data_IF_974332311677
#
_entry.id   IF_974332311677
#
_cell.length_a   1.000
_cell.length_b   1.000
_cell.length_c   1.000
_cell.angle_alpha   90.00
_cell.angle_beta   90.00
_cell.angle_gamma   90.00
#
_symmetry.space_group_name_H-M   'P 1'
#
loop_
_entity.id
_entity.type
_entity.pdbx_description
1 polymer ?
#
# COMPACT_ATOMS: atom_id res chain seq x y z
N UNK A 1 11.09 25.32 35.33
CA UNK A 1 10.23 24.27 34.50
C UNK A 1 11.29 24.51 33.05
N UNK A 2 11.06 23.54 32.87
CA UNK A 2 11.70 23.74 31.32
C UNK A 2 11.16 23.15 30.31
N UNK A 3 11.68 23.52 28.96
CA UNK A 3 10.20 23.63 27.66
C UNK A 3 9.83 22.32 27.63
N UNK A 4 10.88 21.57 28.55
CA UNK A 4 10.31 19.95 27.87
C UNK A 4 9.17 19.74 28.98
N UNK A 5 9.30 19.95 30.35
CA UNK A 5 8.95 19.85 31.16
C UNK A 5 7.53 20.26 31.01
N UNK A 6 7.13 21.48 30.75
CA UNK A 6 6.23 22.43 30.71
C UNK A 6 5.38 21.62 29.40
N UNK A 7 5.57 21.08 28.05
CA UNK A 7 4.92 20.43 26.88
C UNK A 7 4.56 19.27 27.73
N UNK A 8 5.25 18.20 28.07
CA UNK A 8 5.25 17.07 28.69
C UNK A 8 3.68 17.28 30.11
N UNK A 9 3.81 18.37 30.37
CA UNK A 9 2.50 18.30 31.73
C UNK A 9 1.37 18.70 30.90
N UNK A 10 1.47 19.86 30.04
CA UNK A 10 0.28 20.40 28.89
C UNK A 10 -0.09 18.89 28.27
N UNK A 11 0.63 18.46 27.81
CA UNK A 11 -0.16 16.90 26.64
C UNK A 11 -0.60 16.18 27.51
N UNK A 12 -0.21 15.65 28.75
CA UNK A 12 -1.12 14.49 29.70
C UNK A 12 -2.09 15.46 29.82
N UNK A 13 -2.33 16.65 30.68
CA UNK A 13 -3.57 17.28 30.78
C UNK A 13 -4.48 17.39 29.82
N UNK A 14 -4.31 17.82 28.61
CA UNK A 14 -5.32 17.71 27.16
C UNK A 14 -5.70 16.37 27.10
N UNK A 15 -4.74 15.36 27.05
CA UNK A 15 -4.98 13.75 27.03
C UNK A 15 -6.09 13.20 27.91
N UNK A 16 -5.28 13.60 29.45
CA UNK A 16 -6.78 13.95 30.73
C UNK A 16 -8.29 14.43 30.29
N UNK A 17 -8.06 15.11 30.00
CA UNK A 17 -9.31 16.20 29.61
C UNK A 17 -10.32 15.41 28.48
N UNK A 18 -10.10 14.78 28.05
CA UNK A 18 -10.36 14.31 26.30
C UNK A 18 -10.29 12.31 26.80
N UNK A 19 -10.55 12.27 27.98
CA UNK A 19 -10.21 10.82 28.27
C UNK A 19 -9.50 9.51 27.80
N UNK A 20 -8.09 10.24 27.13
CA UNK A 20 -7.01 9.05 26.62
C UNK A 20 -6.58 8.21 27.74
N UNK A 21 -6.24 7.05 27.67
CA UNK A 21 -5.42 6.64 28.76
C UNK A 21 -3.65 6.64 28.81
N UNK A 22 -3.32 6.54 29.85
CA UNK A 22 -1.47 6.80 29.13
C UNK A 22 -0.84 6.21 28.64
N UNK A 23 -1.27 5.27 28.23
CA UNK A 23 -1.00 4.40 27.11
C UNK A 23 -1.47 4.82 25.48
N UNK A 24 -1.96 5.99 25.41
CA UNK A 24 -2.61 6.24 24.18
C UNK A 24 -1.16 7.04 23.24
N UNK A 25 -0.30 7.83 23.97
CA UNK A 25 1.40 7.75 23.23
C UNK A 25 1.73 6.99 22.77
N UNK A 26 1.48 5.66 23.70
CA UNK A 26 2.46 4.70 22.60
C UNK A 26 1.90 3.87 21.53
N UNK A 27 0.73 3.78 21.51
CA UNK A 27 -0.53 3.78 20.81
C UNK A 27 -0.45 4.34 19.25
N UNK A 28 -0.19 5.36 19.94
CA UNK A 28 -0.10 6.58 18.34
C UNK A 28 1.26 6.48 17.63
N UNK A 29 2.20 6.25 18.74
CA UNK A 29 3.73 6.15 18.35
C UNK A 29 3.49 4.84 17.14
N UNK A 30 2.95 3.76 17.66
CA UNK A 30 2.91 2.58 17.17
C UNK A 30 2.40 3.03 16.26
N UNK A 31 0.87 3.39 15.86
CA UNK A 31 0.34 3.71 14.58
C UNK A 31 1.23 4.44 13.62
N UNK A 32 1.65 5.82 13.86
CA UNK A 32 2.71 6.33 12.95
C UNK A 32 4.09 5.99 12.72
N UNK A 33 4.05 4.58 13.32
CA UNK A 33 5.57 3.68 12.96
C UNK A 33 4.80 2.70 12.31
N UNK A 34 3.64 2.58 11.84
CA UNK A 34 3.04 1.51 11.09
C UNK A 34 3.79 1.63 9.54
N UNK A 35 4.08 0.43 8.65
CA UNK A 35 4.43 1.17 7.21
C UNK A 35 3.32 0.86 6.78
N UNK A 36 2.98 1.18 5.45
CA UNK A 36 1.61 1.67 4.97
C UNK A 36 1.31 0.02 3.92
N UNK A 37 0.38 -0.72 3.75
CA UNK A 37 0.26 -1.90 3.35
C UNK A 37 0.78 -1.80 2.56
N UNK A 38 1.24 -2.95 1.97
CA UNK A 38 2.02 -3.01 0.18
C UNK A 38 0.74 -3.64 -0.21
N UNK A 39 0.85 -3.25 -1.74
CA UNK A 39 -0.61 -3.41 -2.41
C UNK A 39 0.60 -4.26 -4.34
N UNK A 40 0.14 -5.42 -4.41
CA UNK A 40 0.64 -6.01 -5.37
C UNK A 40 -0.99 -5.89 -6.40
N UNK A 41 -0.83 -4.95 -7.28
CA UNK A 41 -1.38 -5.12 -8.45
C UNK A 41 -0.68 -6.32 -9.75
N UNK A 42 -2.05 -7.05 -10.18
CA UNK A 42 -1.51 -8.14 -11.48
C UNK A 42 -2.75 -8.14 -12.21
N UNK A 43 -2.13 -7.86 -13.59
CA UNK A 43 -3.13 -7.12 -14.74
C UNK A 43 -3.56 -8.71 -15.31
N UNK A 44 -4.51 -9.26 -16.15
CA UNK A 44 -4.58 -10.65 -16.40
C UNK A 44 -4.86 -10.59 -17.76
N UNK A 45 -6.12 -11.29 -18.16
CA UNK A 45 -6.30 -10.27 -20.08
C UNK A 45 -7.72 -9.71 -19.32
N UNK A 46 -6.95 -8.22 -19.36
CA UNK A 46 -7.94 -7.00 -18.83
C UNK A 46 -7.29 -6.32 -20.24
N UNK A 47 -8.62 -5.14 -20.37
CA UNK A 47 -8.66 -4.02 -20.81
C UNK A 47 -8.55 -2.51 -20.06
N UNK A 48 -7.50 -2.25 -19.27
CA UNK A 48 -7.11 -1.26 -18.58
C UNK A 48 -7.80 -0.30 -17.58
N UNK A 49 -9.37 -0.64 -17.58
CA UNK A 49 -10.56 0.39 -17.14
C UNK A 49 -10.79 0.03 -15.51
N UNK A 50 -10.60 -0.98 -15.30
CA UNK A 50 -10.36 -0.65 -13.36
C UNK A 50 -9.23 0.10 -13.34
N UNK A 51 -8.29 -0.28 -13.40
CA UNK A 51 -6.72 1.20 -13.77
C UNK A 51 -7.22 2.20 -14.23
N UNK A 52 -7.97 2.83 -14.73
CA UNK A 52 -8.85 4.01 -15.61
C UNK A 52 -9.65 4.45 -14.55
N UNK A 53 -10.22 3.60 -13.75
CA UNK A 53 -11.24 4.08 -12.64
C UNK A 53 -10.59 4.11 -11.45
N UNK A 54 -9.43 3.75 -11.43
CA UNK A 54 -8.53 4.06 -9.95
C UNK A 54 -7.83 5.55 -10.27
N UNK A 55 -7.78 5.78 -11.80
CA UNK A 55 -7.01 7.04 -11.79
C UNK A 55 -7.98 8.32 -11.60
N UNK A 56 -9.14 7.94 -11.55
CA UNK A 56 -10.51 8.42 -11.40
C UNK A 56 -10.95 8.98 -9.89
N UNK A 57 -10.21 8.23 -8.94
CA UNK A 57 -11.24 8.38 -7.28
C UNK A 57 -10.89 9.39 -6.74
N UNK A 58 -11.33 10.44 -6.18
CA UNK A 58 -11.79 11.79 -5.41
C UNK A 58 -11.51 11.76 -4.27
N UNK A 59 -12.08 10.69 -3.24
CA UNK A 59 -12.15 10.75 -1.99
C UNK A 59 -12.05 8.78 -1.66
N UNK A 60 -10.44 9.20 -1.29
CA UNK A 60 -9.12 9.55 -1.47
C UNK A 60 -9.06 10.14 -2.87
N UNK A 61 -8.06 10.90 -3.10
CA UNK A 61 -7.66 10.98 -4.66
C UNK A 61 -6.33 10.32 -4.92
N UNK A 62 -5.67 9.54 -6.13
CA UNK A 62 -4.92 8.69 -6.64
C UNK A 62 -3.71 9.45 -5.76
N UNK A 63 -3.38 10.22 -6.01
CA UNK A 63 -2.00 10.65 -4.91
C UNK A 63 -2.04 10.74 -3.48
N UNK A 64 -3.25 10.56 -2.93
CA UNK A 64 -3.00 10.38 -1.47
C UNK A 64 -3.52 9.26 -0.93
N UNK A 65 -4.26 7.96 -2.02
CA UNK A 65 -3.85 6.77 -1.96
C UNK A 65 -2.52 6.03 -2.01
N UNK A 66 -1.47 6.30 -2.95
CA UNK A 66 -0.49 6.13 -3.05
C UNK A 66 0.79 6.91 -2.41
N UNK A 67 0.40 7.97 -1.97
CA UNK A 67 1.73 8.66 -1.30
C UNK A 67 1.20 8.51 0.55
N UNK A 68 0.10 8.44 0.42
CA UNK A 68 -0.05 8.98 2.29
C UNK A 68 -0.81 7.00 2.53
N UNK A 69 -1.78 6.36 1.84
CA UNK A 69 -2.56 5.61 2.41
C UNK A 69 -1.88 4.00 2.05
N UNK A 70 -1.39 3.98 1.25
CA UNK A 70 -1.04 2.34 0.67
C UNK A 70 0.74 2.43 -0.29
N UNK A 71 1.24 1.38 0.17
CA UNK A 71 2.41 1.61 -0.88
C UNK A 71 1.95 0.64 -1.79
N UNK A 72 1.92 0.79 -3.50
CA UNK A 72 1.77 0.25 -4.24
C UNK A 72 3.10 0.12 -4.95
N UNK A 73 3.32 -1.17 -4.80
CA UNK A 73 4.70 -1.59 -5.13
C UNK A 73 5.00 -2.15 -6.61
N UNK A 74 3.51 -2.95 -6.83
CA UNK A 74 3.62 -3.48 -8.36
C UNK A 74 2.54 -2.69 -8.91
N UNK A 75 2.24 -2.07 -10.16
CA UNK A 75 1.60 -1.98 -10.84
C UNK A 75 1.91 -1.59 -12.39
N UNK A 76 1.94 -2.45 -13.40
CA UNK A 76 2.80 -2.52 -14.22
C UNK A 76 2.51 -1.22 -15.29
N UNK A 77 1.31 -0.59 -15.36
CA UNK A 77 0.83 0.83 -16.09
C UNK A 77 1.56 1.75 -15.34
N UNK A 78 1.55 1.69 -13.71
CA UNK A 78 1.86 2.84 -13.11
C UNK A 78 3.51 2.32 -12.59
N UNK A 79 4.18 1.41 -12.69
CA UNK A 79 5.58 1.72 -12.42
C UNK A 79 6.38 2.01 -13.11
N UNK A 80 7.37 2.89 -12.52
CA UNK A 80 8.13 3.33 -12.96
C UNK A 80 9.50 2.68 -13.99
N UNK A 81 9.74 1.24 -13.05
CA UNK A 81 10.35 0.14 -13.58
C UNK A 81 9.66 -1.10 -14.89
N UNK A 82 10.64 -1.06 -15.46
CA UNK A 82 10.06 -2.76 -16.55
C UNK A 82 10.72 -3.73 -16.45
N UNK A 83 10.20 -4.38 -17.30
CA UNK A 83 11.49 -5.73 -17.52
C UNK A 83 11.96 -6.21 -16.45
N UNK A 84 12.79 -6.87 -16.35
CA UNK A 84 13.72 -7.22 -15.08
C UNK A 84 13.18 -6.18 -13.88
N UNK A 85 13.92 -5.52 -13.98
CA UNK A 85 13.38 -4.01 -12.39
C UNK A 85 11.72 -4.36 -12.15
N UNK A 86 11.51 -4.58 -12.82
CA UNK A 86 9.93 -4.51 -12.76
C UNK A 86 9.62 -5.88 -11.75
N UNK A 87 10.16 -7.12 -12.34
CA UNK A 87 9.67 -8.14 -11.95
C UNK A 87 10.36 -7.96 -10.92
N UNK A 88 11.88 -7.67 -10.22
CA UNK A 88 12.83 -7.87 -9.25
C UNK A 88 11.74 -7.15 -7.84
N UNK A 89 11.39 -5.90 -8.43
CA UNK A 89 10.61 -5.01 -7.35
C UNK A 89 9.46 -6.13 -6.93
N UNK A 90 9.18 -6.90 -7.71
CA UNK A 90 7.40 -7.34 -7.38
C UNK A 90 8.35 -8.64 -6.47
N UNK A 91 9.24 -9.29 -7.18
CA UNK A 91 9.29 -10.66 -6.06
C UNK A 91 10.14 -10.09 -4.46
N UNK A 92 10.72 -8.76 -4.84
CA UNK A 92 11.35 -8.61 -3.36
C UNK A 92 9.79 -8.11 -2.61
N UNK A 93 9.29 -6.86 -2.76
CA UNK A 93 7.61 -7.02 -2.31
C UNK A 93 7.36 -8.20 -1.36
N UNK A 94 6.67 -9.22 -2.58
CA UNK A 94 6.17 -10.05 -2.05
C UNK A 94 6.95 -10.92 -0.52
N UNK A 95 8.24 -11.06 -1.17
CA UNK A 95 9.17 -11.50 -0.08
C UNK A 95 8.88 -11.27 1.35
N UNK A 96 9.70 -9.67 1.17
CA UNK A 96 9.35 -8.52 2.13
C UNK A 96 8.33 -8.73 2.89
N UNK A 97 7.38 -8.76 2.26
CA UNK A 97 5.41 -8.42 2.82
C UNK A 97 4.90 -9.92 2.75
N UNK A 98 5.56 -11.51 2.72
CA UNK A 98 4.61 -12.46 2.99
C UNK A 98 3.53 -12.62 4.20
N UNK A 99 2.74 -12.53 3.73
CA UNK A 99 1.48 -12.77 4.68
C UNK A 99 0.61 -11.83 4.39
N UNK A 100 1.50 -10.29 4.45
CA UNK A 100 0.85 -9.33 4.69
C UNK A 100 0.15 -8.47 3.84
N UNK A 101 0.72 -8.39 2.90
CA UNK A 101 0.42 -7.30 1.38
C UNK A 101 -0.94 -8.33 0.89
N UNK A 102 -1.50 -6.86 0.63
CA UNK A 102 -3.01 -6.63 -0.42
C UNK A 102 -2.53 -7.31 -1.64
N UNK A 103 -2.91 -8.97 -2.31
CA UNK A 103 -3.08 -8.74 -4.02
C UNK A 103 -4.18 -8.29 -4.34
N UNK A 104 -4.15 -7.23 -5.61
CA UNK A 104 -5.46 -6.86 -6.15
C UNK A 104 -5.01 -7.73 -7.63
N UNK A 105 -6.01 -8.19 -8.66
CA UNK A 105 -6.19 -8.84 -9.37
C UNK A 105 -6.88 -8.18 -10.92
N UNK A 106 -6.51 -7.58 -11.61
CA UNK A 106 -7.69 -7.35 -12.78
C UNK A 106 -7.39 -8.00 -13.81
N UNK A 107 -8.91 -8.30 -14.62
CA UNK A 107 -9.03 -8.98 -15.67
C UNK A 107 -8.94 -10.56 -15.53
N UNK A 108 -9.24 -11.10 -16.64
CA UNK A 108 -9.68 -13.05 -16.17
C UNK A 108 -8.38 -13.58 -16.45
N UNK A 109 -8.19 -15.09 -16.09
CA UNK A 109 -7.22 -16.05 -15.96
C UNK A 109 -7.42 -16.88 -17.11
N UNK A 110 -6.78 -16.54 -18.38
CA UNK A 110 -7.14 -17.41 -19.60
C UNK A 110 -6.48 -19.01 -18.90
N UNK A 111 -7.74 -20.13 -18.82
CA UNK A 111 -7.03 -21.76 -18.54
C UNK A 111 -6.84 -22.57 -19.20
N UNK A 112 -7.28 -22.21 -20.72
CA UNK A 112 -7.21 -23.10 -21.99
C UNK A 112 -6.34 -23.06 -22.59
N UNK A 113 -5.26 -23.95 -23.13
CA UNK A 113 -4.44 -24.43 -23.55
C UNK A 113 -3.24 -24.23 -22.87
N UNK A 114 -3.21 -24.56 -21.39
CA UNK A 114 -2.15 -24.40 -20.87
C UNK A 114 -1.60 -22.60 -20.24
N UNK A 115 -2.48 -22.02 -20.50
CA UNK A 115 -3.03 -20.52 -19.91
C UNK A 115 -1.81 -19.52 -20.70
N UNK A 116 -1.51 -19.75 -22.02
CA UNK A 116 -0.72 -19.52 -22.62
C UNK A 116 -1.31 -18.04 -23.56
N UNK A 117 -2.47 -17.75 -23.72
CA UNK A 117 -3.06 -16.78 -23.57
C UNK A 117 -2.76 -15.50 -23.31
N UNK A 118 -2.30 -15.14 -21.87
CA UNK A 118 -1.88 -14.19 -21.43
C UNK A 118 -0.24 -14.49 -20.70
N UNK A 119 0.72 -14.21 -20.98
CA UNK A 119 1.98 -14.32 -20.64
C UNK A 119 2.58 -13.26 -20.21
N UNK A 120 3.01 -12.84 -18.86
CA UNK A 120 4.03 -12.06 -18.64
C UNK A 120 5.22 -12.62 -18.09
N UNK A 121 6.02 -11.57 -18.57
CA UNK A 121 7.46 -12.43 -18.19
C UNK A 121 7.55 -13.58 -18.53
N UNK A 122 6.90 -14.05 -19.66
CA UNK A 122 7.30 -15.52 -20.44
C UNK A 122 6.43 -16.65 -19.51
N UNK A 123 5.72 -16.07 -18.00
CA UNK A 123 5.21 -16.77 -17.45
C UNK A 123 3.51 -17.06 -18.00
N UNK A 124 2.88 -18.11 -16.92
CA UNK A 124 1.55 -17.61 -16.95
C UNK A 124 0.57 -17.80 -16.17
#
# INVERSE_FOLDING_TARGET
>A
MDRRGFVKSMCVMAAAAVGLPATAAEAFAQAVARKKPAVIWLSGQECTGCTESLLRTSHPGLGTLVLDLISLDYHEALSAAAGHQAEAAKHASMEENAGEYVLVVEGAIPTKDGGIYCKIAGQT
#
